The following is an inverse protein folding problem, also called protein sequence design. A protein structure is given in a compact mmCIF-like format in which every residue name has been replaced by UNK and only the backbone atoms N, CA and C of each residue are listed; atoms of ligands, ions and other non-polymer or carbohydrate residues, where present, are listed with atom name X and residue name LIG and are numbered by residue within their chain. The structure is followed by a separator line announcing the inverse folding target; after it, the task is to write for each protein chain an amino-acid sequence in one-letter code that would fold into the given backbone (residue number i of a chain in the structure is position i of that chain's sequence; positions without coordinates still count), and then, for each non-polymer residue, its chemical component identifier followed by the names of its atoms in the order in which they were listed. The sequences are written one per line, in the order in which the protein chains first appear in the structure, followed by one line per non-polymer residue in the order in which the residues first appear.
data_IF_579017307245
#
_entry.id   IF_579017307245
#
_cell.length_a   1.000
_cell.length_b   1.000
_cell.length_c   1.000
_cell.angle_alpha   90.00
_cell.angle_beta   90.00
_cell.angle_gamma   90.00
#
_symmetry.space_group_name_H-M   'P 1'
#
loop_
_entity.id
_entity.type
_entity.pdbx_description
1 polymer ?
#
# COMPACT_ATOMS: atom_id res chain seq x y z
N UNK A 1 -5.92 3.52 15.54
CA UNK A 1 -4.43 3.17 15.92
C UNK A 1 -3.81 2.05 16.45
N UNK A 2 -3.43 1.02 15.52
CA UNK A 2 -2.90 -0.32 16.59
C UNK A 2 -1.34 -0.25 15.96
N UNK A 3 -0.89 -0.79 17.59
CA UNK A 3 1.00 -0.93 17.00
C UNK A 3 0.89 -2.37 17.72
N UNK A 4 2.19 -3.23 16.54
CA UNK A 4 2.60 -4.18 17.05
C UNK A 4 3.91 -4.25 16.63
N UNK A 5 4.76 -4.28 17.59
CA UNK A 5 6.39 -4.21 16.84
C UNK A 5 6.82 -5.43 16.45
N UNK A 6 7.69 -5.23 15.51
CA UNK A 6 8.05 -6.59 14.96
C UNK A 6 9.56 -6.31 14.74
N UNK A 7 10.20 -7.20 14.77
CA UNK A 7 12.06 -6.74 14.58
C UNK A 7 12.65 -5.98 13.39
N UNK A 8 12.55 -5.03 14.30
CA UNK A 8 13.08 -3.75 12.61
C UNK A 8 12.18 -3.07 11.83
N UNK A 9 10.66 -3.80 12.59
CA UNK A 9 10.03 -2.58 11.73
C UNK A 9 9.06 -2.37 13.01
N UNK A 10 8.59 -1.20 12.82
CA UNK A 10 6.77 -1.02 13.54
C UNK A 10 5.68 -1.26 12.27
N UNK A 11 5.24 -2.25 12.94
CA UNK A 11 4.01 -2.62 12.26
C UNK A 11 2.48 -1.55 12.90
N UNK A 12 1.77 -0.70 11.99
CA UNK A 12 1.11 0.05 12.26
C UNK A 12 -0.26 -0.10 11.85
N UNK A 13 -1.77 -0.49 12.34
CA UNK A 13 -2.45 -0.95 11.63
C UNK A 13 -3.23 0.67 11.56
N UNK A 14 -4.42 1.02 10.51
CA UNK A 14 -4.32 2.46 10.07
C UNK A 14 -5.80 2.54 9.97
N UNK A 15 -6.40 2.81 10.33
CA UNK A 15 -8.29 2.26 10.37
C UNK A 15 -8.74 4.35 9.86
N UNK A 16 -8.21 4.00 8.59
CA UNK A 16 -8.75 5.05 6.96
C UNK A 16 -8.99 5.45 6.08
N UNK A 17 -9.66 5.99 5.54
CA UNK A 17 -10.29 5.69 4.23
C UNK A 17 -9.33 5.60 3.40
N UNK A 18 -9.51 4.85 2.21
CA UNK A 18 -8.21 4.70 1.26
C UNK A 18 -7.87 5.91 0.72
N UNK A 19 -8.34 7.26 0.32
CA UNK A 19 -7.86 8.18 0.41
C UNK A 19 -7.19 8.78 0.97
N UNK A 20 -7.35 8.65 2.37
CA UNK A 20 -6.76 9.46 3.72
C UNK A 20 -5.46 8.52 3.47
N UNK A 21 -5.83 7.26 3.65
CA UNK A 21 -4.53 6.37 3.58
C UNK A 21 -3.38 6.57 2.59
N UNK A 22 -3.64 6.80 1.27
CA UNK A 22 -2.74 6.83 0.76
C UNK A 22 -1.90 8.33 0.07
N UNK A 23 -2.77 9.58 1.03
CA UNK A 23 -2.53 10.82 1.15
C UNK A 23 -1.34 10.95 2.18
N UNK A 24 -1.14 9.90 3.10
CA UNK A 24 -0.16 9.89 4.42
C UNK A 24 0.47 10.30 4.21
N UNK A 25 1.48 11.75 5.12
CA UNK A 25 2.73 11.88 5.02
C UNK A 25 3.66 10.47 5.11
N UNK A 26 4.78 10.76 4.60
CA UNK A 26 5.75 9.83 5.39
C UNK A 26 6.58 10.26 6.67
N UNK A 27 6.90 9.60 7.51
CA UNK A 27 7.92 9.73 8.71
C UNK A 27 8.66 8.81 8.25
N UNK A 28 9.88 9.56 8.30
CA UNK A 28 11.08 8.57 7.89
C UNK A 28 11.98 8.71 9.06
N UNK A 29 11.43 8.44 10.35
CA UNK A 29 12.31 8.30 11.31
C UNK A 29 12.54 7.24 12.03
N UNK A 30 11.68 6.19 11.36
CA UNK A 30 12.14 4.51 11.50
C UNK A 30 11.49 3.73 10.62
N UNK A 31 11.84 2.41 10.73
CA UNK A 31 11.02 1.23 9.58
C UNK A 31 9.87 1.35 9.91
N UNK A 32 8.57 1.20 8.84
CA UNK A 32 7.48 0.82 9.28
C UNK A 32 6.96 0.22 7.92
N UNK A 33 5.80 -0.54 8.89
CA UNK A 33 4.93 -1.34 7.87
C UNK A 33 3.34 -0.35 8.10
N UNK A 34 3.11 -0.10 7.24
CA UNK A 34 1.46 0.81 7.24
C UNK A 34 0.32 -0.23 6.87
N UNK A 35 -0.12 -0.71 7.48
CA UNK A 35 -1.27 -1.71 7.00
C UNK A 35 -2.48 -1.13 7.40
N UNK A 36 -3.44 -0.78 6.09
CA UNK A 36 -4.62 -0.35 5.88
C UNK A 36 -5.38 -1.20 6.64
N UNK A 37 -7.04 -1.14 7.42
CA UNK A 37 -7.91 -1.44 7.23
C UNK A 37 -8.95 -1.98 6.06
N UNK A 38 -8.94 -2.56 5.11
CA UNK A 38 -9.86 -2.47 4.13
C UNK A 38 -11.03 -3.06 4.52
N UNK A 39 -12.28 -2.64 3.65
CA UNK A 39 -13.52 -2.23 3.99
C UNK A 39 -14.23 -3.54 2.79
N UNK A 40 -15.24 -3.86 2.87
CA UNK A 40 -15.68 -5.03 2.11
C UNK A 40 -15.95 -3.62 0.67
N UNK A 41 -16.45 -2.94 0.89
CA UNK A 41 -16.76 -1.56 -0.06
C UNK A 41 -14.96 -1.83 -0.86
N UNK A 42 -15.89 -1.82 -2.52
CA UNK A 42 -14.39 -1.81 -3.57
C UNK A 42 -14.14 -0.36 -3.46
N UNK A 43 -12.39 -0.25 -3.48
CA UNK A 43 -12.23 1.48 -3.86
C UNK A 43 -11.16 0.65 -5.47
N UNK A 44 -11.45 1.18 -6.84
CA UNK A 44 -9.96 1.22 -7.50
C UNK A 44 -9.16 2.69 -6.84
N UNK A 45 -7.90 2.16 -6.49
CA UNK A 45 -6.74 2.92 -6.51
C UNK A 45 -5.74 3.00 -7.42
N UNK A 46 -5.57 4.53 -8.03
CA UNK A 46 -5.08 4.27 -9.24
C UNK A 46 -3.94 4.70 -9.02
N UNK A 47 -2.22 4.19 -10.28
CA UNK A 47 -1.14 4.75 -9.89
C UNK A 47 -1.26 6.48 -9.72
N UNK A 48 0.31 6.53 -9.50
CA UNK A 48 0.71 7.86 -9.22
C UNK A 48 0.43 8.44 -10.55
N UNK A 49 0.78 7.97 -11.66
CA UNK A 49 0.70 8.67 -12.73
C UNK A 49 -0.54 8.65 -13.84
N UNK A 50 -1.56 7.56 -13.23
CA UNK A 50 -2.96 7.68 -14.15
C UNK A 50 -3.90 8.77 -13.24
N UNK A 51 -4.75 8.98 -14.79
CA UNK A 51 -5.33 10.54 -13.98
C UNK A 51 -6.78 10.06 -14.09
N UNK A 52 -7.57 10.63 -12.72
CA UNK A 52 -8.99 10.10 -12.25
C UNK A 52 -9.66 10.66 -13.62
N UNK A 53 -9.60 11.39 -14.78
CA UNK A 53 -10.54 11.65 -15.46
C UNK A 53 -10.65 10.83 -17.29
N UNK A 54 -10.13 9.74 -16.81
CA UNK A 54 -9.74 8.76 -17.47
C UNK A 54 -10.90 7.72 -17.55
N UNK A 55 -11.09 7.77 -15.67
CA UNK A 55 -12.18 7.04 -15.17
C UNK A 55 -13.82 7.46 -15.33
N UNK A 56 -14.62 6.73 -16.16
CA UNK A 56 -15.83 6.73 -15.90
C UNK A 56 -16.64 7.04 -14.34
N UNK A 57 -17.21 8.67 -13.73
CA UNK A 57 -17.62 8.05 -12.70
C UNK A 57 -19.29 7.02 -12.87
N UNK A 58 -20.10 7.52 -13.87
CA UNK A 58 -21.00 6.58 -13.77
C UNK A 58 -20.70 5.07 -14.03
N UNK A 59 -19.70 4.71 -14.41
CA UNK A 59 -19.16 3.34 -14.16
C UNK A 59 -18.75 3.03 -13.04
N UNK A 60 -18.27 4.08 -12.23
CA UNK A 60 -18.31 3.43 -10.71
C UNK A 60 -19.04 3.82 -9.78
N UNK A 61 -20.58 4.87 -9.93
CA UNK A 61 -21.11 4.41 -9.11
C UNK A 61 -22.36 3.76 -9.69
N UNK A 62 -22.39 2.77 -10.69
CA UNK A 62 -23.10 1.81 -11.00
C UNK A 62 -22.71 0.52 -10.69
N UNK A 63 -21.08 0.42 -10.21
CA UNK A 63 -20.41 -0.47 -9.59
C UNK A 63 -20.39 -0.37 -7.92
N UNK A 64 -20.65 0.93 -7.45
CA UNK A 64 -20.68 1.23 -6.26
C UNK A 64 -18.99 1.08 -5.98
N UNK A 65 -18.42 1.40 -6.51
CA UNK A 65 -16.73 1.67 -6.42
C UNK A 65 -16.32 2.80 -5.97
N UNK A 66 -15.56 3.07 -4.90
CA UNK A 66 -14.96 4.60 -4.96
C UNK A 66 -13.54 4.07 -5.52
N UNK A 67 -13.04 5.65 -5.66
CA UNK A 67 -11.98 5.92 -6.71
C UNK A 67 -10.50 6.85 -5.43
N UNK A 68 -9.63 6.33 -5.19
CA UNK A 68 -8.34 7.13 -4.78
C UNK A 68 -6.73 6.81 -5.58
N UNK A 69 -6.19 7.42 -5.19
CA UNK A 69 -5.00 7.55 -5.99
C UNK A 69 -3.70 7.27 -5.16
N UNK A 70 -2.94 6.36 -5.15
CA UNK A 70 -1.56 6.21 -4.52
C UNK A 70 -0.26 6.90 -5.20
N UNK A 71 0.65 7.04 -3.73
CA UNK A 71 1.94 7.65 -4.19
C UNK A 71 2.81 6.93 -5.15
N UNK A 72 2.82 5.73 -5.23
CA UNK A 72 3.30 4.39 -6.00
C UNK A 72 3.04 4.76 -7.68
N UNK A 73 3.87 3.94 -8.50
CA UNK A 73 3.68 4.29 -9.77
C UNK A 73 2.67 2.63 -10.09
N UNK A 74 2.66 2.23 -11.53
CA UNK A 74 2.13 1.26 -11.71
C UNK A 74 0.26 1.24 -12.21
N UNK A 75 -0.37 0.11 -12.52
CA UNK A 75 -1.36 -0.15 -12.70
C UNK A 75 -2.38 0.09 -12.09
N UNK A 76 -3.69 0.35 -12.43
CA UNK A 76 -5.03 0.44 -11.23
C UNK A 76 -5.16 -0.58 -10.32
N UNK A 77 -5.47 -0.73 -9.25
CA UNK A 77 -5.32 -1.82 -8.34
C UNK A 77 -7.04 -1.81 -7.85
N UNK A 78 -7.97 -2.56 -7.88
CA UNK A 78 -9.28 -2.84 -7.19
C UNK A 78 -9.26 -3.73 -5.82
N UNK A 79 -9.14 -2.73 -4.81
CA UNK A 79 -9.52 -2.86 -3.57
C UNK A 79 -10.45 -3.55 -2.78
N UNK A 80 -10.12 -4.34 -1.79
CA UNK A 80 -11.40 -4.37 -1.07
C UNK A 80 -10.52 -5.73 0.18
N UNK A 81 -11.80 -5.95 1.49
CA UNK A 81 -10.90 -6.94 1.98
C UNK A 81 -11.03 -8.36 1.94
N UNK A 82 -12.32 -8.57 1.11
CA UNK A 82 -12.42 -9.54 0.06
C UNK A 82 -11.77 -10.86 -0.09
N UNK A 83 -10.27 -9.75 -0.99
CA UNK A 83 -9.39 -11.09 -1.57
C UNK A 83 -8.04 -10.48 -1.79
N UNK A 84 -7.37 -9.08 -1.15
CA UNK A 84 -6.01 -8.37 -0.95
C UNK A 84 -5.84 -7.97 0.76
N UNK A 85 -4.89 -8.65 0.09
CA UNK A 85 -3.96 -7.86 2.02
C UNK A 85 -2.84 -6.43 1.31
N UNK A 86 -3.17 -5.46 1.66
CA UNK A 86 -2.30 -4.10 1.32
C UNK A 86 -1.72 -3.82 2.36
N UNK A 87 -0.08 -3.55 2.14
CA UNK A 87 0.48 -2.57 3.01
C UNK A 87 1.38 -2.06 2.10
N UNK A 88 2.04 -0.98 2.99
CA UNK A 88 3.17 -0.20 2.49
C UNK A 88 4.58 0.03 3.41
N UNK A 89 5.36 -0.36 2.70
CA UNK A 89 6.87 -0.36 3.69
C UNK A 89 7.54 0.99 3.84
N UNK A 90 7.96 1.31 4.56
CA UNK A 90 8.21 2.57 4.88
C UNK A 90 9.52 2.74 5.10
N UNK A 91 10.49 3.30 4.22
CA UNK A 91 12.06 3.00 5.06
C UNK A 91 12.19 4.68 5.24
N UNK A 92 13.24 4.66 6.54
CA UNK A 92 13.96 5.66 6.49
C UNK A 92 14.85 6.11 5.11
N UNK A 93 15.18 7.27 4.81
CA UNK A 93 16.40 7.66 3.64
C UNK A 93 17.83 7.01 3.50
N UNK A 94 18.04 7.38 4.74
CA UNK A 94 19.35 6.87 4.87
C UNK A 94 19.38 5.39 5.50
N UNK A 95 18.70 4.37 5.66
CA UNK A 95 18.53 3.29 6.00
C UNK A 95 19.45 1.87 4.77
N UNK A 96 19.59 1.35 5.54
CA UNK A 96 20.65 0.38 4.19
C UNK A 96 19.83 -0.61 3.71
N UNK A 97 18.54 -0.54 3.31
CA UNK A 97 17.74 -1.59 2.68
C UNK A 97 17.45 -0.55 1.74
N UNK A 98 17.25 0.56 1.79
CA UNK A 98 17.23 1.74 0.45
C UNK A 98 18.20 1.53 -0.60
N UNK A 99 17.64 1.51 -1.84
CA UNK A 99 18.77 1.70 -2.96
C UNK A 99 18.19 2.59 -3.98
N UNK A 100 18.69 3.72 -4.68
CA UNK A 100 18.54 4.19 -5.69
C UNK A 100 17.91 3.70 -7.23
N UNK A 101 18.23 2.68 -6.53
CA UNK A 101 18.19 1.99 -8.43
C UNK A 101 17.06 0.76 -7.97
N UNK A 102 16.46 1.85 -8.93
CA UNK A 102 14.68 1.35 -9.16
C UNK A 102 14.64 -0.05 -9.36
N UNK A 103 15.25 -0.55 -10.25
CA UNK A 103 15.18 -1.92 -10.70
C UNK A 103 15.90 -3.52 -10.22
N UNK A 104 16.17 -2.77 -8.84
CA UNK A 104 17.12 -3.09 -7.46
C UNK A 104 16.26 -3.10 -6.09
N UNK A 105 15.32 -1.97 -6.21
CA UNK A 105 15.01 -1.32 -4.92
C UNK A 105 13.92 -2.38 -4.03
N UNK A 106 13.31 -3.49 -4.79
CA UNK A 106 12.42 -4.47 -4.30
C UNK A 106 12.84 -5.64 -3.62
N UNK A 107 14.49 -5.83 -4.00
CA UNK A 107 14.98 -7.48 -4.32
C UNK A 107 14.65 -8.07 -2.87
N UNK A 108 15.41 -7.24 -1.76
CA UNK A 108 14.95 -7.58 -0.16
C UNK A 108 13.54 -7.34 0.09
N UNK A 109 12.61 -7.22 -0.43
CA UNK A 109 11.37 -7.30 -0.35
C UNK A 109 10.50 -7.97 -0.80
N UNK A 110 11.17 -8.60 -2.23
CA UNK A 110 10.94 -9.74 -2.85
C UNK A 110 11.30 -11.04 -2.09
N UNK A 111 12.28 -11.19 -1.33
CA UNK A 111 13.33 -12.54 -0.74
C UNK A 111 12.37 -12.55 0.50
N UNK A 112 12.06 -11.49 1.29
CA UNK A 112 11.15 -11.70 2.23
C UNK A 112 9.90 -11.94 2.34
N UNK A 113 9.04 -11.59 1.03
CA UNK A 113 7.67 -12.24 0.93
C UNK A 113 7.76 -13.71 0.83
N UNK A 114 8.79 -14.04 -0.10
CA UNK A 114 9.04 -15.08 -0.65
C UNK A 114 9.27 -16.41 -0.02
N UNK A 115 9.73 -16.04 1.42
CA UNK A 115 10.17 -16.70 2.87
C UNK A 115 9.28 -16.54 3.19
N UNK A 116 8.20 -15.44 3.57
CA UNK A 116 6.99 -15.48 4.39
C UNK A 116 6.13 -16.45 4.30
N UNK A 117 5.50 -16.18 2.63
CA UNK A 117 4.58 -17.17 1.85
C UNK A 117 4.87 -19.11 1.83
N UNK A 118 6.50 -19.09 1.93
CA UNK A 118 6.47 -19.98 1.70
C UNK A 118 6.48 -20.83 3.67
N UNK A 119 6.76 -19.87 4.84
CA UNK A 119 6.44 -20.44 5.59
C UNK A 119 4.40 -20.94 6.01
N UNK A 120 3.62 -19.85 5.29
CA UNK A 120 2.25 -20.19 5.16
C UNK A 120 1.85 -21.80 4.69
N UNK A 121 2.92 -21.97 3.74
CA UNK A 121 2.54 -23.45 3.45
C UNK A 121 2.32 -23.48 1.47
#
# INVERSE_FOLDING_TARGET
MHFVSTPGFDAEYIDEDPATFHARPFDHASRSLWIPQLSERETLVLGSSQKPDTIDPAALREQSVDLAGRRSGGGAVLVSSADLVWFDVVLPIADPLWTADVGRSFDWLGDVCQRALAELG
#
